data_IF_326532816247
#
_entry.id   IF_326532816247
#
_cell.length_a   1.000
_cell.length_b   1.000
_cell.length_c   1.000
_cell.angle_alpha   90.00
_cell.angle_beta   90.00
_cell.angle_gamma   90.00
#
_symmetry.space_group_name_H-M   'P 1'
#
loop_
_entity.id
_entity.type
_entity.pdbx_description
1 polymer ?
#
# COMPACT_ATOMS: atom_id res chain seq x y z
N UNK A 1 -15.26 -13.73 -23.78
CA UNK A 1 -15.46 -14.51 -22.50
C UNK A 1 -14.55 -15.06 -21.65
N UNK A 2 -13.46 -15.81 -22.42
CA UNK A 2 -12.36 -16.17 -21.56
C UNK A 2 -11.66 -15.02 -20.94
N UNK A 3 -11.28 -13.51 -21.61
CA UNK A 3 -10.35 -12.71 -20.99
C UNK A 3 -11.29 -12.30 -20.46
N UNK A 4 -12.75 -12.35 -19.96
CA UNK A 4 -13.20 -11.56 -19.06
C UNK A 4 -13.12 -11.97 -17.66
N UNK A 5 -13.29 -13.32 -17.49
CA UNK A 5 -13.18 -14.14 -16.39
C UNK A 5 -11.94 -14.23 -16.25
N UNK A 6 -10.45 -14.02 -17.11
CA UNK A 6 -9.26 -13.52 -16.66
C UNK A 6 -9.27 -12.01 -15.94
N UNK A 7 -10.10 -11.55 -16.84
CA UNK A 7 -9.67 -10.24 -15.81
C UNK A 7 -10.50 -9.63 -14.52
N UNK A 8 -11.94 -10.53 -14.26
CA UNK A 8 -12.44 -10.65 -13.09
C UNK A 8 -11.41 -11.41 -11.90
N UNK A 9 -10.90 -12.82 -12.22
CA UNK A 9 -9.94 -13.27 -12.10
C UNK A 9 -8.71 -12.71 -11.08
N UNK A 10 -8.35 -12.18 -11.79
CA UNK A 10 -6.94 -11.10 -11.67
C UNK A 10 -7.74 -9.70 -10.52
N UNK A 11 -8.76 -9.24 -10.81
CA UNK A 11 -8.95 -8.50 -10.14
C UNK A 11 -9.56 -8.78 -8.65
N UNK A 12 -9.73 -9.85 -8.73
CA UNK A 12 -10.54 -10.79 -7.16
C UNK A 12 -9.28 -11.06 -6.59
N UNK A 13 -8.22 -11.46 -7.11
CA UNK A 13 -6.73 -12.09 -6.51
C UNK A 13 -6.06 -10.75 -5.83
N UNK A 14 -6.00 -9.54 -6.62
CA UNK A 14 -5.65 -8.14 -6.09
C UNK A 14 -6.51 -7.59 -4.44
N UNK A 15 -7.99 -7.95 -4.74
CA UNK A 15 -8.37 -7.39 -3.67
C UNK A 15 -8.40 -8.41 -2.22
N UNK A 16 -8.49 -10.07 -2.71
CA UNK A 16 -8.52 -10.68 -1.66
C UNK A 16 -7.02 -10.70 -1.09
N UNK A 17 -5.83 -10.16 -1.71
CA UNK A 17 -4.35 -9.99 -1.45
C UNK A 17 -4.96 -8.72 -0.17
N UNK A 18 -5.57 -7.91 -0.37
CA UNK A 18 -5.60 -6.67 0.13
C UNK A 18 -6.08 -7.19 1.29
N UNK A 19 -7.45 -7.78 1.55
CA UNK A 19 -7.95 -8.05 2.51
C UNK A 19 -7.14 -9.29 3.41
N UNK A 20 -6.59 -10.07 2.75
CA UNK A 20 -5.91 -10.88 3.65
C UNK A 20 -4.69 -10.24 4.12
N UNK A 21 -4.06 -9.17 3.66
CA UNK A 21 -2.74 -8.09 4.33
C UNK A 21 -3.22 -7.41 5.31
N UNK A 22 -4.68 -6.89 5.40
CA UNK A 22 -5.71 -6.27 6.32
C UNK A 22 -5.84 -7.10 7.61
N UNK A 23 -6.67 -8.58 7.43
CA UNK A 23 -6.40 -8.90 8.23
C UNK A 23 -5.85 -9.84 9.21
N UNK A 24 -4.19 -9.91 8.58
CA UNK A 24 -3.19 -10.38 8.94
C UNK A 24 -2.40 -8.67 10.34
N UNK A 25 -2.85 -7.70 9.91
CA UNK A 25 -2.45 -6.69 10.45
C UNK A 25 -3.48 -7.02 11.60
N UNK A 26 -4.80 -6.79 11.59
CA UNK A 26 -5.82 -6.45 12.51
C UNK A 26 -5.66 -7.93 13.71
N UNK A 27 -5.52 -9.25 12.79
CA UNK A 27 -4.78 -10.37 14.02
C UNK A 27 -3.78 -10.37 14.92
N UNK A 28 -2.44 -9.88 14.16
CA UNK A 28 -1.42 -9.15 15.31
C UNK A 28 -2.09 -7.76 16.11
N UNK A 29 -2.48 -6.69 15.77
CA UNK A 29 -3.03 -5.68 16.33
C UNK A 29 -4.14 -5.39 17.12
N UNK A 30 -4.85 -6.36 16.47
CA UNK A 30 -6.40 -6.49 17.66
C UNK A 30 -7.35 -5.28 17.85
N UNK A 31 -6.84 -4.26 17.23
CA UNK A 31 -7.41 -3.30 16.29
C UNK A 31 -7.90 -2.98 14.95
N UNK A 32 -8.26 -1.71 14.15
CA UNK A 32 -8.79 -1.34 13.50
C UNK A 32 -7.68 -0.35 12.78
N UNK A 33 -6.38 -0.69 12.17
CA UNK A 33 -5.92 0.13 11.47
C UNK A 33 -5.96 0.86 10.47
N UNK A 34 -6.60 1.69 10.27
CA UNK A 34 -6.70 2.85 9.47
C UNK A 34 -5.35 3.55 8.70
N UNK A 35 -4.18 3.48 9.47
CA UNK A 35 -2.98 3.75 8.69
C UNK A 35 -2.49 3.02 8.02
N UNK A 36 -3.34 1.56 7.62
CA UNK A 36 -2.47 0.70 6.62
C UNK A 36 -2.52 1.27 5.26
N UNK A 37 -3.42 1.75 4.82
CA UNK A 37 -3.95 2.40 3.76
C UNK A 37 -2.92 3.16 3.09
N UNK A 38 -2.96 4.53 4.04
CA UNK A 38 -1.68 5.19 4.00
C UNK A 38 0.17 4.67 3.77
N UNK A 39 -0.12 3.92 4.14
CA UNK A 39 1.25 2.73 4.37
C UNK A 39 1.20 2.02 2.83
N UNK A 40 0.35 1.32 2.70
CA UNK A 40 0.35 1.12 0.81
C UNK A 40 0.65 2.30 0.12
N UNK A 41 -0.23 3.30 -0.18
CA UNK A 41 0.16 4.50 -0.48
C UNK A 41 1.69 5.10 -0.72
N UNK A 42 2.32 5.16 0.46
CA UNK A 42 3.13 5.60 0.48
C UNK A 42 4.85 4.66 0.08
N UNK A 43 4.31 3.34 0.12
CA UNK A 43 4.81 2.48 -0.75
C UNK A 43 5.15 2.41 -1.96
N UNK A 44 3.90 2.44 -2.71
CA UNK A 44 3.40 2.65 -4.26
C UNK A 44 3.96 3.81 -4.74
N UNK A 45 3.64 5.19 -4.04
CA UNK A 45 4.19 5.99 -4.60
C UNK A 45 6.09 6.20 -4.43
N UNK A 46 6.87 5.43 -3.67
CA UNK A 46 8.25 5.25 -3.63
C UNK A 46 8.40 4.05 -4.80
N UNK A 47 7.57 2.92 -4.78
CA UNK A 47 8.01 2.17 -6.23
C UNK A 47 7.84 3.07 -7.54
N UNK A 48 6.84 4.23 -7.38
CA UNK A 48 6.68 5.01 -8.77
C UNK A 48 7.84 5.44 -9.20
N UNK A 49 7.94 6.56 -8.11
CA UNK A 49 10.01 7.38 -8.19
C UNK A 49 10.62 6.45 -8.75
N UNK A 50 10.91 5.44 -7.90
CA UNK A 50 12.06 4.47 -8.41
C UNK A 50 12.16 3.90 -9.80
N UNK A 51 10.69 3.35 -10.28
CA UNK A 51 10.80 2.94 -11.39
C UNK A 51 10.88 3.99 -12.70
N UNK A 52 10.13 5.60 -12.22
CA UNK A 52 10.11 6.34 -13.18
C UNK A 52 11.80 6.87 -13.21
N UNK A 53 12.01 7.00 -12.28
CA UNK A 53 13.77 7.51 -12.42
C UNK A 53 14.39 6.64 -12.89
N UNK A 54 14.94 5.60 -12.52
CA UNK A 54 15.93 4.51 -12.44
C UNK A 54 15.54 3.94 -13.45
N UNK A 55 14.39 3.63 -13.85
CA UNK A 55 13.62 2.01 -14.74
C UNK A 55 13.90 1.14 -14.80
N UNK A 56 14.06 0.66 -13.33
CA UNK A 56 13.81 -0.43 -12.81
C UNK A 56 13.51 -1.39 -13.20
N UNK A 57 13.51 -2.74 -13.24
CA UNK A 57 12.19 -3.44 -13.62
C UNK A 57 11.03 -3.86 -12.44
N UNK A 58 10.28 -4.83 -12.92
CA UNK A 58 8.91 -4.98 -11.71
C UNK A 58 9.55 -5.61 -10.76
N UNK A 59 10.35 -6.76 -10.74
CA UNK A 59 11.41 -7.24 -9.40
C UNK A 59 11.72 -6.24 -8.45
N UNK A 60 12.87 -5.77 -9.33
CA UNK A 60 13.49 -4.64 -7.80
C UNK A 60 12.77 -3.84 -7.67
N UNK A 61 11.38 -3.49 -8.41
CA UNK A 61 10.41 -2.61 -7.54
C UNK A 61 9.51 -2.78 -6.70
N UNK A 62 9.15 -4.15 -6.96
CA UNK A 62 8.45 -4.73 -6.12
C UNK A 62 8.91 -5.13 -4.92
N UNK A 63 10.40 -5.38 -4.80
CA UNK A 63 11.06 -5.85 -2.90
C UNK A 63 11.29 -4.18 -2.43
N UNK A 64 11.96 -3.14 -3.74
CA UNK A 64 12.32 -2.17 -3.08
C UNK A 64 10.80 -1.18 -2.04
N UNK A 65 9.95 -1.59 -2.43
CA UNK A 65 8.54 -0.72 -2.25
C UNK A 65 8.00 -1.83 -1.05
N UNK A 66 8.37 -2.94 -0.86
CA UNK A 66 8.15 -3.88 0.01
C UNK A 66 8.95 -3.52 1.06
N UNK A 67 10.23 -3.02 1.10
CA UNK A 67 11.33 -3.05 1.89
C UNK A 67 10.93 -1.35 2.35
N UNK A 68 10.48 -0.74 1.66
CA UNK A 68 10.38 1.27 2.61
C UNK A 68 8.56 0.82 3.08
N UNK A 69 7.52 0.22 2.53
CA UNK A 69 6.19 -0.38 3.11
C UNK A 69 6.73 -0.73 4.85
N UNK A 70 7.38 -1.63 4.84
CA UNK A 70 7.96 -2.29 6.22
C UNK A 70 8.42 -1.24 7.11
N UNK A 71 9.39 -0.22 6.41
CA UNK A 71 10.26 0.68 7.20
C UNK A 71 9.47 1.54 8.05
N UNK A 72 8.21 2.30 7.14
CA UNK A 72 7.15 2.92 7.08
C UNK A 72 6.97 2.21 8.52
N UNK A 73 6.45 1.60 8.28
CA UNK A 73 5.11 0.49 9.03
C UNK A 73 5.64 0.74 10.69
N UNK A 74 7.12 0.24 10.58
CA UNK A 74 7.84 0.07 11.42
C UNK A 74 8.34 1.41 12.57
N UNK A 75 8.23 2.47 11.41
CA UNK A 75 8.50 3.47 11.81
C UNK A 75 7.20 4.61 12.70
N UNK A 76 5.86 4.19 12.02
CA UNK A 76 4.59 4.39 12.69
C UNK A 76 4.59 3.73 14.22
N UNK A 77 4.45 2.81 13.82
CA UNK A 77 4.68 1.30 15.01
C UNK A 77 5.87 2.00 16.39
N UNK A 78 7.04 2.84 16.15
CA UNK A 78 7.67 3.36 16.77
C UNK A 78 6.69 4.82 17.16
N UNK A 79 6.44 5.51 16.25
CA UNK A 79 6.17 6.60 16.77
C UNK A 79 4.60 7.12 17.27
N UNK A 80 3.52 6.54 17.08
CA UNK A 80 2.31 6.68 17.14
C UNK A 80 2.39 5.15 18.36
N UNK A 81 1.94 4.19 17.72
CA UNK A 81 1.42 2.87 18.86
C UNK A 81 2.32 2.54 20.41
N UNK A 82 3.50 2.73 19.71
CA UNK A 82 4.25 1.92 21.10
C UNK A 82 4.35 2.86 21.98
N UNK A 83 3.92 4.53 21.63
CA UNK A 83 4.59 5.14 22.96
C UNK A 83 2.87 4.88 23.88
N UNK A 84 1.50 4.64 22.95
CA UNK A 84 0.61 4.46 23.79
C UNK A 84 0.53 3.46 24.42
N UNK A 85 1.22 2.54 23.87
CA UNK A 85 0.99 1.02 24.25
C UNK A 85 1.85 1.23 25.61
N UNK A 86 3.12 1.50 25.75
CA UNK A 86 4.05 1.74 27.03
C UNK A 86 3.30 2.49 28.21
N UNK A 87 2.14 3.38 28.04
CA UNK A 87 2.05 3.95 28.70
C UNK A 87 0.81 3.41 29.35
N UNK A 88 0.14 2.14 29.26
CA UNK A 88 -1.23 1.45 29.20
C UNK A 88 -2.58 2.22 28.77
N UNK A 89 -2.52 3.16 27.47
CA UNK A 89 -3.44 4.19 26.95
C UNK A 89 -4.66 3.03 26.46
N UNK A 90 -6.30 3.55 26.93
CA UNK A 90 -7.23 2.99 26.24
C UNK A 90 -6.85 2.87 24.65
N UNK A 91 -7.88 1.85 24.24
CA UNK A 91 -7.96 1.17 23.19
C UNK A 91 -8.03 2.15 22.27
N UNK A 92 -9.43 3.31 22.49
CA UNK A 92 -9.85 4.30 21.81
C UNK A 92 -8.78 5.16 21.08
N UNK A 93 -7.36 5.19 22.03
CA UNK A 93 -5.96 6.18 21.37
C UNK A 93 -5.26 5.70 20.35
N UNK A 94 -5.63 4.29 19.58
CA UNK A 94 -4.83 3.60 18.78
C UNK A 94 -5.91 3.68 17.67
N UNK A 95 -6.85 4.11 17.71
CA UNK A 95 -7.86 3.94 16.36
C UNK A 95 -7.91 5.45 16.29
N UNK A 96 -7.69 6.65 16.88
CA UNK A 96 -7.62 8.20 16.82
C UNK A 96 -6.31 8.05 16.27
N UNK A 97 -5.08 7.76 16.92
CA UNK A 97 -3.76 7.98 16.43
C UNK A 97 -3.51 7.35 15.16
N UNK A 98 -4.44 5.95 14.19
CA UNK A 98 -4.25 5.30 13.37
C UNK A 98 -4.66 6.62 12.17
N UNK A 99 -6.28 7.25 12.87
CA UNK A 99 -6.58 8.03 11.88
C UNK A 99 -5.66 8.87 11.39
N UNK A 100 -5.53 9.72 12.51
CA UNK A 100 -4.29 11.03 12.63
C UNK A 100 -2.90 10.21 11.79
N UNK A 101 -2.69 9.73 11.89
CA UNK A 101 -1.24 8.94 10.98
C UNK A 101 -1.61 8.78 9.53
N UNK A 102 -3.12 8.59 9.13
CA UNK A 102 -3.58 8.37 7.74
C UNK A 102 -3.77 9.54 7.38
N UNK A 103 -4.40 10.48 7.73
CA UNK A 103 -4.99 11.50 7.27
C UNK A 103 -3.67 12.54 6.87
N UNK A 104 -2.87 12.38 8.10
CA UNK A 104 -0.92 13.20 8.20
C UNK A 104 -0.44 12.58 6.60
N UNK A 105 -0.30 11.03 6.28
CA UNK A 105 0.36 11.09 5.51
C UNK A 105 -0.02 11.19 4.01
N UNK A 106 -1.82 11.01 3.72
CA UNK A 106 -2.24 11.37 3.16
C UNK A 106 -2.23 12.68 2.57
N UNK A 107 -2.63 14.01 3.69
CA UNK A 107 -2.67 15.06 3.29
C UNK A 107 -1.11 15.74 2.80
N UNK A 108 0.16 15.02 3.28
CA UNK A 108 1.48 15.17 2.97
C UNK A 108 1.31 14.91 2.05
N UNK A 109 1.09 13.76 0.99
CA UNK A 109 1.43 13.38 -0.28
C UNK A 109 0.73 14.09 -1.14
N UNK A 110 -0.80 14.68 -0.85
CA UNK A 110 -1.28 15.49 -1.93
C UNK A 110 -0.90 16.82 -1.77
N UNK A 111 0.02 17.43 -0.68
CA UNK A 111 0.66 18.04 -1.04
C UNK A 111 2.08 18.32 -1.91
N UNK A 112 2.61 17.04 -1.72
CA UNK A 112 4.00 16.75 -2.80
C UNK A 112 3.67 16.71 -3.92
N UNK A 113 2.89 15.27 -4.10
CA UNK A 113 2.37 15.13 -5.60
C UNK A 113 1.03 15.53 -6.11
N UNK A 114 0.08 16.54 -5.40
CA UNK A 114 -1.09 16.75 -5.89
C UNK A 114 -2.42 15.26 -5.46
N UNK A 115 -3.37 15.65 -6.05
CA UNK A 115 -4.43 14.90 -5.90
C UNK A 115 -4.76 13.69 -7.04
N UNK A 116 -3.39 13.97 -8.34
CA UNK A 116 -3.65 13.21 -9.04
C UNK A 116 -3.47 12.01 -9.37
N UNK A 117 -4.05 11.00 -10.16
CA UNK A 117 -3.62 9.76 -10.59
C UNK A 117 -2.48 9.23 -11.24
N UNK A 118 -1.26 8.36 -10.89
CA UNK A 118 -0.32 7.86 -11.21
C UNK A 118 -0.59 7.07 -11.87
N UNK A 119 -0.12 6.13 -13.06
CA UNK A 119 0.47 5.04 -13.79
C UNK A 119 1.50 5.02 -14.02
N UNK A 120 2.15 3.30 -13.33
CA UNK A 120 3.05 2.95 -13.40
C UNK A 120 3.47 2.60 -14.85
N UNK A 121 5.02 2.74 -15.27
CA UNK A 121 5.18 2.74 -16.60
C UNK A 121 5.35 1.18 -17.34
N UNK A 122 5.04 0.39 -18.10
CA UNK A 122 4.69 -0.68 -18.44
C UNK A 122 6.37 -1.54 -18.04
N UNK A 123 6.01 -2.36 -17.05
CA UNK A 123 7.11 -3.59 -16.79
C UNK A 123 7.10 -4.31 -17.94
N UNK A 124 6.03 -4.49 -18.82
CA UNK A 124 5.63 -6.09 -19.48
C UNK A 124 6.19 -5.93 -20.64
N UNK A 125 6.28 -6.10 -21.57
CA UNK A 125 5.92 -5.61 -23.59
C UNK A 125 4.44 -6.29 -23.41
N UNK A 126 3.07 -5.87 -23.47
CA UNK A 126 1.80 -6.17 -23.99
C UNK A 126 2.09 -6.79 -25.12
N UNK A 127 2.24 -8.06 -25.23
CA UNK A 127 1.98 -8.68 -26.06
C UNK A 127 0.23 -9.24 -26.31
N UNK A 128 -0.21 -8.61 -27.07
CA UNK A 128 -1.62 -8.46 -27.47
C UNK A 128 -1.60 -10.09 -28.57
N UNK A 129 -1.89 -11.12 -27.73
CA UNK A 129 -2.43 -12.17 -28.86
C UNK A 129 -3.70 -12.31 -29.11
N UNK A 130 -3.00 -11.61 -30.42
CA UNK A 130 -5.08 -11.43 -30.91
C UNK A 130 -5.19 -13.17 -31.59
N UNK A 131 -6.32 -13.35 -30.75
CA UNK A 131 -6.57 -15.13 -30.75
C UNK A 131 -8.55 -14.73 -31.78
N UNK A 132 -7.69 -14.47 -33.39
CA UNK A 132 -8.51 -14.55 -34.28
C UNK A 132 -9.51 -13.39 -34.73
N UNK A 133 -9.34 -13.19 -35.89
CA UNK A 133 -10.30 -12.76 -36.91
C UNK A 133 -11.35 -13.07 -36.38
#
# INVERSE_FOLDING_TARGET
>A
MIQQFVNGLSLGAVYALIAVGFALVFSILKFSNFSHGSVIMLSAYFGLWLSSTFKVGLLPTLLASMVVGGLIAVIIERLGFRPIRKKNGPLIYFFVSSIAISMFFQYLMTALMGGQFFMYPDFMKTSSINVGD
#
